data_IF_195799055704
#
_entry.id   IF_195799055704
#
_cell.length_a   1.000
_cell.length_b   1.000
_cell.length_c   1.000
_cell.angle_alpha   90.00
_cell.angle_beta   90.00
_cell.angle_gamma   90.00
#
_symmetry.space_group_name_H-M   'P 1'
#
loop_
_entity.id
_entity.type
_entity.pdbx_description
1 polymer ?
#
# COMPACT_ATOMS: atom_id res chain seq x y z
N UNK A 1 -11.77 -16.78 -15.36
CA UNK A 1 -11.55 -17.46 -14.04
C UNK A 1 -9.88 -17.21 -13.65
N UNK A 2 -9.09 -17.57 -14.19
CA UNK A 2 -7.38 -17.43 -13.86
C UNK A 2 -7.23 -15.88 -14.18
N UNK A 3 -7.84 -14.82 -15.09
CA UNK A 3 -7.66 -13.73 -14.89
C UNK A 3 -8.14 -12.81 -14.20
N UNK A 4 -9.30 -12.82 -14.07
CA UNK A 4 -10.21 -12.54 -12.78
C UNK A 4 -9.64 -12.11 -11.53
N UNK A 5 -8.79 -13.73 -11.08
CA UNK A 5 -8.03 -13.65 -9.85
C UNK A 5 -6.79 -12.68 -9.89
N UNK A 6 -6.54 -12.94 -10.99
CA UNK A 6 -5.07 -12.29 -11.08
C UNK A 6 -5.63 -10.40 -11.07
N UNK A 7 -6.31 -10.13 -11.59
CA UNK A 7 -7.14 -8.83 -11.94
C UNK A 7 -7.42 -8.74 -9.92
N UNK A 8 -8.13 -9.27 -9.44
CA UNK A 8 -8.53 -8.85 -7.71
C UNK A 8 -7.64 -8.76 -7.22
N UNK A 9 -6.53 -9.54 -7.73
CA UNK A 9 -4.77 -9.93 -6.35
C UNK A 9 -4.46 -8.17 -6.75
N UNK A 10 -4.07 -7.44 -8.28
CA UNK A 10 -3.48 -6.47 -8.50
C UNK A 10 -4.57 -5.37 -7.66
N UNK A 11 -5.74 -5.10 -8.16
CA UNK A 11 -6.32 -4.28 -7.21
C UNK A 11 -6.60 -4.13 -5.78
N UNK A 12 -6.51 -5.55 -5.70
CA UNK A 12 -6.02 -5.53 -3.69
C UNK A 12 -5.02 -4.61 -2.83
N UNK A 13 -3.92 -5.31 -3.82
CA UNK A 13 -2.47 -4.77 -4.03
C UNK A 13 -2.16 -3.34 -3.67
N UNK A 14 -3.34 -2.81 -5.46
CA UNK A 14 -3.08 -1.14 -5.66
C UNK A 14 -3.86 -0.43 -4.60
N UNK A 15 -4.77 -1.14 -4.03
CA UNK A 15 -6.13 -0.02 -3.01
C UNK A 15 -5.21 -0.22 -1.83
N UNK A 16 -4.82 -1.70 -1.17
CA UNK A 16 -4.30 -1.39 0.07
C UNK A 16 -3.27 -1.57 0.33
N UNK A 17 -2.34 -1.65 -0.68
CA UNK A 17 -0.82 -1.42 -0.43
C UNK A 17 0.08 -2.72 0.53
N UNK A 18 -0.57 -4.18 0.24
CA UNK A 18 0.17 -5.07 0.72
C UNK A 18 0.73 -5.86 -0.20
N UNK A 19 1.41 -6.46 0.37
CA UNK A 19 1.95 -7.79 -0.80
C UNK A 19 1.19 -8.75 -1.70
N UNK A 20 1.43 -9.32 -2.96
CA UNK A 20 0.88 -9.75 -3.23
C UNK A 20 0.34 -11.39 -2.73
N UNK A 21 1.17 -11.73 -1.98
CA UNK A 21 0.91 -12.91 -0.90
C UNK A 21 0.16 -13.01 -0.12
N UNK A 22 -0.07 -11.79 0.86
CA UNK A 22 -0.79 -11.27 1.83
C UNK A 22 -2.29 -11.07 0.83
N UNK A 23 -2.21 -10.50 0.10
CA UNK A 23 -3.97 -9.77 -1.05
C UNK A 23 -4.38 -11.15 -1.02
N UNK A 24 -3.46 -12.51 -1.59
CA UNK A 24 -3.83 -13.77 -2.44
C UNK A 24 -4.50 -14.65 -1.15
N UNK A 25 -3.72 -14.60 0.09
CA UNK A 25 -4.44 -15.01 1.20
C UNK A 25 -5.86 -14.57 1.72
N UNK A 26 -6.02 -13.01 1.47
CA UNK A 26 -7.32 -12.28 2.25
C UNK A 26 -8.33 -12.79 0.87
N UNK A 27 -7.85 -12.87 -0.44
CA UNK A 27 -8.85 -13.06 -1.33
C UNK A 27 -9.18 -14.38 -1.48
N UNK A 28 -8.49 -15.45 -1.00
CA UNK A 28 -8.89 -16.88 -1.23
C UNK A 28 -9.70 -17.45 -0.39
N UNK A 29 -10.12 -16.41 1.04
CA UNK A 29 -10.82 -16.67 2.21
C UNK A 29 -12.09 -15.68 1.79
N UNK A 30 -11.87 -14.98 0.82
CA UNK A 30 -13.23 -14.18 0.73
C UNK A 30 -14.06 -14.71 -0.38
N UNK A 31 -12.96 -15.86 -1.07
CA UNK A 31 -13.48 -16.73 -2.05
C UNK A 31 -13.62 -15.77 -4.06
N UNK A 32 -12.18 -14.83 -3.83
CA UNK A 32 -11.62 -14.25 -4.49
C UNK A 32 -12.65 -12.86 -4.70
N UNK A 33 -13.59 -12.58 -3.57
CA UNK A 33 -14.09 -11.57 -3.89
C UNK A 33 -13.38 -10.03 -3.22
N UNK A 34 -13.42 -8.83 -4.39
CA UNK A 34 -12.67 -8.11 -3.92
C UNK A 34 -13.47 -7.10 -2.51
N UNK A 35 -14.65 -6.76 -3.11
CA UNK A 35 -15.19 -6.24 -2.14
C UNK A 35 -15.32 -7.09 -0.44
N UNK A 36 -15.40 -7.90 -0.61
CA UNK A 36 -14.93 -8.89 0.80
C UNK A 36 -13.83 -9.16 1.29
N UNK A 37 -12.84 -9.31 0.48
CA UNK A 37 -11.31 -8.99 0.79
C UNK A 37 -10.93 -7.93 1.47
N UNK A 38 -11.65 -6.48 0.46
CA UNK A 38 -11.53 -5.33 1.27
C UNK A 38 -12.16 -5.04 2.86
N UNK A 39 -13.48 -5.69 2.22
CA UNK A 39 -13.67 -5.05 4.11
C UNK A 39 -13.54 -5.95 5.16
N UNK A 40 -12.48 -7.09 4.61
CA UNK A 40 -12.25 -7.79 6.08
C UNK A 40 -11.02 -7.25 6.38
N UNK A 41 -9.93 -6.82 5.41
CA UNK A 41 -8.88 -5.97 5.91
C UNK A 41 -8.99 -4.95 6.60
N UNK A 42 -9.89 -3.97 6.21
CA UNK A 42 -10.11 -2.87 6.91
C UNK A 42 -11.10 -3.23 8.10
N UNK A 43 -11.31 -4.51 8.53
CA UNK A 43 -12.14 -4.61 9.80
C UNK A 43 -11.41 -5.37 10.82
N UNK A 44 -10.01 -6.06 9.99
CA UNK A 44 -8.94 -6.58 10.88
C UNK A 44 -7.89 -6.32 11.25
N UNK A 45 -7.95 -5.11 10.11
CA UNK A 45 -6.66 -4.29 10.01
C UNK A 45 -6.95 -2.84 11.08
N UNK A 46 -7.77 -3.20 11.73
CA UNK A 46 -8.18 -2.32 12.99
C UNK A 46 -6.72 -2.19 14.37
N UNK A 47 -5.91 -2.77 14.57
CA UNK A 47 -5.03 -3.41 15.38
C UNK A 47 -3.97 -3.98 14.80
N UNK A 48 -2.47 -3.39 14.88
CA UNK A 48 -1.23 -3.56 14.41
C UNK A 48 -0.44 -2.95 13.44
N UNK A 49 -0.05 -1.49 13.46
CA UNK A 49 1.25 -1.43 13.14
C UNK A 49 1.48 -1.78 11.81
N UNK A 50 0.92 -0.82 10.77
CA UNK A 50 1.17 -0.51 9.31
C UNK A 50 2.23 0.47 9.30
N UNK A 51 3.86 0.42 10.12
CA UNK A 51 5.14 0.83 9.56
C UNK A 51 5.33 0.37 8.21
N UNK A 52 4.66 1.13 7.22
CA UNK A 52 6.40 2.24 6.62
C UNK A 52 5.35 2.66 5.07
N UNK A 53 5.11 4.31 5.67
CA UNK A 53 4.58 5.17 4.97
C UNK A 53 5.88 5.43 4.06
N UNK A 54 6.96 4.65 3.08
CA UNK A 54 7.65 4.98 2.57
C UNK A 54 8.11 5.18 1.15
N UNK A 55 7.41 4.90 0.29
CA UNK A 55 7.51 5.51 -0.85
C UNK A 55 6.49 6.00 -1.93
N UNK A 56 6.91 7.68 -1.44
CA UNK A 56 7.12 8.34 -3.04
C UNK A 56 6.98 9.62 -2.80
N UNK A 57 8.02 10.48 -2.35
CA UNK A 57 8.42 11.57 -3.67
C UNK A 57 9.80 11.79 -3.34
N UNK A 58 11.03 11.68 -4.55
CA UNK A 58 12.10 12.25 -4.45
C UNK A 58 12.01 13.53 -4.50
N UNK A 59 11.84 14.50 -3.04
CA UNK A 59 11.89 16.07 -2.68
C UNK A 59 13.41 16.78 -2.88
N UNK A 60 14.30 16.35 -3.55
CA UNK A 60 15.53 17.19 -3.91
C UNK A 60 14.94 18.42 -2.55
N UNK A 61 15.65 18.54 -1.04
CA UNK A 61 16.17 19.94 -0.48
C UNK A 61 17.10 20.72 -1.08
N UNK A 62 16.71 21.77 -1.53
CA UNK A 62 17.25 22.81 -2.15
C UNK A 62 17.74 23.05 -0.67
N UNK A 63 18.57 23.05 -0.40
CA UNK A 63 19.54 24.03 0.56
C UNK A 63 19.53 25.28 0.27
N UNK A 64 18.66 26.62 -0.05
CA UNK A 64 18.48 27.61 -0.30
C UNK A 64 18.36 28.22 1.22
N UNK A 65 19.73 29.19 1.17
CA UNK A 65 19.91 30.32 2.76
C UNK A 65 20.91 30.30 3.71
N UNK A 66 21.90 30.83 3.80
CA UNK A 66 22.35 32.45 3.68
C UNK A 66 23.71 32.55 3.74
N UNK A 67 24.04 33.80 3.50
CA UNK A 67 25.50 34.46 2.93
C UNK A 67 26.07 34.74 4.40
N UNK A 68 27.92 34.11 3.99
CA UNK A 68 28.89 34.33 4.75
C UNK A 68 29.86 35.65 4.92
N UNK A 69 29.24 36.82 4.38
CA UNK A 69 30.73 38.35 4.00
C UNK A 69 31.31 38.01 5.01
N UNK A 70 32.77 37.62 5.19
CA UNK A 70 33.43 37.99 6.34
C UNK A 70 34.80 38.85 5.20
N UNK A 71 34.67 39.94 5.65
CA UNK A 71 35.48 40.72 5.24
C UNK A 71 37.29 40.98 5.80
#
# INVERSE_FOLDING_TARGET
MAAERQESLREFVAVTGTEEDRARFFLESAGWDLQIALASFYEDGGDDDIVTISQATPGSVSRGTAPRGEG
#
